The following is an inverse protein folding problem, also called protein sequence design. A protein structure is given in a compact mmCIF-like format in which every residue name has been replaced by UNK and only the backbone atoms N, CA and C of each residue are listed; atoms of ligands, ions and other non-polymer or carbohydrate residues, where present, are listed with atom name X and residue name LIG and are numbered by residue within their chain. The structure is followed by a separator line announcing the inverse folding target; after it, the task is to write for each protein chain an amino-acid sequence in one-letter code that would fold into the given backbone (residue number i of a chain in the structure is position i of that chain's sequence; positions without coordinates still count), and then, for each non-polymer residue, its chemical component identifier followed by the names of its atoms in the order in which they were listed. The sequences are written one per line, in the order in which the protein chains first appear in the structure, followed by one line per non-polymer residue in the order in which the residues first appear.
data_IF_889624868686
#
_entry.id   IF_889624868686
#
_cell.length_a   1.000
_cell.length_b   1.000
_cell.length_c   1.000
_cell.angle_alpha   90.00
_cell.angle_beta   90.00
_cell.angle_gamma   90.00
#
_symmetry.space_group_name_H-M   'P 1'
#
loop_
_entity.id
_entity.type
_entity.pdbx_description
1 polymer ?
#
# COMPACT_ATOMS: atom_id res chain seq x y z
N UNK A 1 -7.40 16.80 36.65
CA UNK A 1 -7.50 18.20 35.54
C UNK A 1 -7.87 17.58 34.69
N UNK A 2 -8.84 17.38 34.23
CA UNK A 2 -9.50 17.12 32.62
C UNK A 2 -10.31 17.67 31.46
N UNK A 3 -9.27 18.19 30.89
CA UNK A 3 -9.65 19.46 29.92
C UNK A 3 -10.43 18.55 28.40
N UNK A 4 -11.91 18.77 27.84
CA UNK A 4 -12.00 18.30 27.15
C UNK A 4 -11.81 19.24 26.03
N UNK A 5 -10.74 19.13 24.87
CA UNK A 5 -10.64 19.77 23.57
C UNK A 5 -11.82 19.12 23.10
N UNK A 6 -12.95 19.88 22.64
CA UNK A 6 -14.08 19.62 21.67
C UNK A 6 -13.02 19.23 20.17
N UNK A 7 -13.36 18.52 18.96
CA UNK A 7 -12.97 17.98 17.88
C UNK A 7 -11.96 19.22 17.33
N UNK A 8 -10.44 18.89 17.75
CA UNK A 8 -9.84 19.78 16.64
C UNK A 8 -9.40 19.94 15.51
N UNK A 9 -10.37 20.86 14.91
CA UNK A 9 -10.02 21.06 13.20
C UNK A 9 -8.24 21.22 12.75
N UNK A 10 -7.69 20.20 12.37
CA UNK A 10 -6.87 20.19 12.02
C UNK A 10 -6.17 21.92 11.04
N UNK A 11 -7.00 22.49 10.46
CA UNK A 11 -7.11 23.68 9.72
C UNK A 11 -7.85 24.93 10.80
N UNK A 12 -7.88 24.92 12.02
CA UNK A 12 -8.10 25.82 12.78
C UNK A 12 -8.07 25.92 14.21
N UNK A 13 -6.87 26.36 14.38
CA UNK A 13 -5.73 26.41 15.68
C UNK A 13 -6.35 27.94 16.22
N UNK A 14 -7.07 28.86 16.17
CA UNK A 14 -7.49 29.63 17.01
C UNK A 14 -7.87 29.60 18.31
N UNK A 15 -8.65 28.59 18.55
CA UNK A 15 -9.04 27.26 20.16
C UNK A 15 -8.18 27.40 20.64
N UNK A 16 -6.93 26.91 20.25
CA UNK A 16 -5.92 25.83 21.01
C UNK A 16 -5.63 27.53 21.28
N UNK A 17 -5.00 28.58 20.33
CA UNK A 17 -4.39 29.92 20.74
C UNK A 17 -4.83 30.76 22.22
N UNK A 18 -6.37 30.61 21.90
CA UNK A 18 -7.08 31.35 23.14
C UNK A 18 -7.00 30.94 24.20
N UNK A 19 -6.69 28.74 24.17
CA UNK A 19 -6.62 28.59 25.32
C UNK A 19 -5.43 28.34 26.07
N UNK A 20 -4.08 28.54 24.98
CA UNK A 20 -3.13 29.22 25.89
C UNK A 20 -2.77 30.08 26.32
N UNK A 21 -2.96 31.52 25.82
CA UNK A 21 -3.30 32.81 26.47
C UNK A 21 -4.12 33.06 27.56
N UNK A 22 -4.90 31.86 27.72
CA UNK A 22 -5.74 31.92 28.75
C UNK A 22 -5.31 31.25 30.02
N UNK A 23 -4.31 30.04 29.56
CA UNK A 23 -3.38 29.55 30.68
C UNK A 23 -1.71 30.22 30.89
N UNK A 24 -1.85 31.31 30.11
CA UNK A 24 -0.82 31.85 30.33
C UNK A 24 -0.60 33.02 31.32
N UNK A 25 -1.96 33.56 31.32
CA UNK A 25 -2.91 34.61 31.86
C UNK A 25 -3.15 34.30 33.28
N UNK A 26 -3.16 33.35 33.64
CA UNK A 26 -4.09 32.29 34.82
C UNK A 26 -5.43 32.15 35.39
N UNK A 27 -5.92 32.89 34.54
CA UNK A 27 -7.23 32.99 34.46
C UNK A 27 -8.37 31.37 34.47
N UNK A 28 -7.83 30.68 35.10
CA UNK A 28 -8.92 29.29 35.33
C UNK A 28 -10.01 29.66 36.54
N UNK A 29 -11.10 30.51 35.53
CA UNK A 29 -12.21 30.40 35.96
C UNK A 29 -13.17 29.28 35.45
N UNK A 30 -13.41 28.33 36.49
CA UNK A 30 -14.02 26.72 35.92
C UNK A 30 -15.54 27.65 35.76
N UNK A 31 -16.35 27.62 34.98
CA UNK A 31 -17.48 27.61 34.01
C UNK A 31 -17.79 25.89 33.88
N UNK A 32 -19.35 26.09 33.98
CA UNK A 32 -19.79 24.59 33.80
C UNK A 32 -20.71 24.21 32.61
N UNK A 33 -20.64 23.49 32.21
CA UNK A 33 -21.83 22.72 31.21
C UNK A 33 -22.76 23.32 30.20
N UNK A 34 -22.62 22.76 29.57
CA UNK A 34 -24.00 22.42 28.41
C UNK A 34 -23.79 21.39 27.24
N UNK A 35 -23.96 19.84 28.23
CA UNK A 35 -23.93 19.21 27.38
C UNK A 35 -24.78 19.01 26.28
N UNK A 36 -24.98 18.96 25.16
CA UNK A 36 -25.52 18.81 24.08
C UNK A 36 -25.35 17.58 23.19
N UNK A 37 -26.11 16.39 23.90
CA UNK A 37 -26.30 15.34 22.96
C UNK A 37 -26.61 15.47 20.89
N UNK A 38 -25.56 14.54 20.24
CA UNK A 38 -26.21 14.78 18.92
C UNK A 38 -25.47 13.60 18.32
N UNK A 39 -26.21 12.08 18.01
CA UNK A 39 -26.19 10.68 17.62
C UNK A 39 -25.15 10.35 17.31
N UNK A 40 -25.03 9.34 17.60
CA UNK A 40 -23.85 8.39 16.93
C UNK A 40 -24.92 7.98 15.56
N UNK A 41 -24.13 8.27 14.63
CA UNK A 41 -24.52 7.50 13.03
C UNK A 41 -23.62 6.64 12.78
N UNK A 42 -23.58 5.66 13.30
CA UNK A 42 -22.92 4.64 12.45
C UNK A 42 -22.79 4.72 10.83
N UNK A 43 -21.60 5.44 10.76
CA UNK A 43 -21.14 4.94 9.25
C UNK A 43 -19.79 3.98 9.29
N UNK A 44 -20.50 3.05 8.85
CA UNK A 44 -19.60 1.51 8.49
C UNK A 44 -19.48 1.63 7.16
N UNK A 45 -18.53 2.17 6.86
CA UNK A 45 -18.41 2.52 5.11
C UNK A 45 -16.66 2.29 5.19
N UNK A 46 -16.32 1.29 5.31
CA UNK A 46 -15.36 1.16 4.42
C UNK A 46 -14.08 2.11 3.64
N UNK A 47 -12.97 2.73 4.29
CA UNK A 47 -12.31 3.81 3.66
C UNK A 47 -11.77 3.18 2.57
N UNK A 48 -12.51 3.08 1.17
CA UNK A 48 -11.73 2.72 -0.09
C UNK A 48 -10.86 4.21 -0.46
N UNK A 49 -10.08 3.87 -0.42
CA UNK A 49 -9.22 5.39 -0.93
C UNK A 49 -9.97 6.29 -1.96
N UNK A 50 -10.38 7.61 -1.48
CA UNK A 50 -11.16 8.74 -2.24
C UNK A 50 -10.26 9.15 -3.25
N UNK A 51 -10.66 8.53 -4.94
CA UNK A 51 -9.94 8.51 -5.88
C UNK A 51 -9.34 10.01 -5.94
N UNK A 52 -8.32 9.90 -7.29
CA UNK A 52 -7.54 10.78 -7.23
C UNK A 52 -8.35 11.98 -8.08
N UNK A 53 -8.31 13.24 -7.34
CA UNK A 53 -9.25 14.17 -8.14
C UNK A 53 -8.78 14.90 -9.19
N UNK A 54 -7.31 15.41 -9.31
CA UNK A 54 -6.90 15.57 -10.92
C UNK A 54 -6.70 14.09 -11.89
N UNK A 55 -7.26 14.73 -12.83
CA UNK A 55 -7.48 13.36 -13.81
C UNK A 55 -6.32 13.31 -14.83
N UNK A 56 -5.17 14.42 -14.66
CA UNK A 56 -4.39 14.62 -15.57
C UNK A 56 -3.26 13.32 -14.38
N UNK A 57 -2.87 13.00 -13.41
CA UNK A 57 -2.58 12.50 -12.45
C UNK A 57 -3.20 10.64 -12.88
N UNK A 58 -4.05 10.70 -12.67
CA UNK A 58 -4.73 9.35 -13.15
C UNK A 58 -3.89 7.99 -13.39
N UNK A 59 -3.35 7.24 -13.20
CA UNK A 59 -2.94 5.95 -13.27
C UNK A 59 -3.73 5.62 -15.07
N UNK A 60 -2.79 5.24 -15.75
CA UNK A 60 -2.95 4.75 -17.09
C UNK A 60 -4.01 3.65 -17.32
N UNK A 61 -5.06 3.60 -17.85
CA UNK A 61 -5.97 2.40 -17.63
C UNK A 61 -5.34 1.46 -18.13
N UNK A 62 -5.93 -0.01 -17.88
CA UNK A 62 -5.09 -1.59 -18.39
C UNK A 62 -5.61 -0.85 -19.99
N UNK A 63 -6.97 -1.14 -20.76
CA UNK A 63 -6.99 -1.25 -21.95
C UNK A 63 -5.73 -0.57 -22.43
N UNK A 64 -5.36 1.18 -22.19
CA UNK A 64 -4.44 1.67 -23.18
C UNK A 64 -2.94 0.87 -22.48
N UNK A 65 -2.39 0.26 -21.37
CA UNK A 65 -1.40 -0.75 -21.53
C UNK A 65 -1.30 -1.65 -22.24
N UNK A 66 -2.46 -2.33 -22.51
CA UNK A 66 -2.48 -3.21 -23.19
C UNK A 66 -2.61 -2.80 -25.01
N UNK A 67 -2.90 -1.62 -25.19
CA UNK A 67 -2.58 -1.16 -26.43
C UNK A 67 -1.09 -1.09 -27.21
N UNK A 68 -0.40 -0.69 -26.00
CA UNK A 68 0.75 0.09 -25.92
C UNK A 68 1.66 -1.17 -26.00
N UNK A 69 1.24 -2.82 -25.63
CA UNK A 69 1.86 -3.25 -25.73
C UNK A 69 1.82 -4.35 -26.99
N UNK A 70 0.73 -4.58 -27.34
CA UNK A 70 0.49 -4.68 -28.65
C UNK A 70 0.74 -4.43 -29.60
N UNK A 71 1.27 -2.74 -29.63
CA UNK A 71 1.66 -1.84 -30.94
C UNK A 71 3.04 -1.93 -30.62
N UNK A 72 3.88 -2.44 -29.69
CA UNK A 72 5.61 -2.33 -29.18
C UNK A 72 5.81 -3.23 -30.41
N UNK A 73 5.61 -4.70 -30.99
CA UNK A 73 6.12 -5.66 -31.63
C UNK A 73 6.10 -5.28 -32.88
N UNK A 74 5.30 -4.22 -33.21
CA UNK A 74 4.87 -3.81 -34.84
C UNK A 74 6.49 -3.07 -34.98
N UNK A 75 7.30 -3.08 -34.02
CA UNK A 75 8.40 -2.00 -34.55
C UNK A 75 8.07 -0.41 -34.60
N UNK A 76 7.27 -0.44 -34.42
CA UNK A 76 7.16 1.55 -34.24
C UNK A 76 7.70 1.77 -33.07
N UNK A 77 8.24 3.36 -33.53
CA UNK A 77 8.89 4.01 -32.71
C UNK A 77 7.92 4.63 -31.05
N UNK A 78 8.08 4.33 -30.03
CA UNK A 78 7.61 4.84 -28.80
C UNK A 78 6.63 6.29 -29.10
N UNK A 79 7.64 6.94 -30.06
CA UNK A 79 6.37 8.47 -30.13
C UNK A 79 5.46 8.71 -30.78
N UNK A 80 5.87 7.44 -31.77
CA UNK A 80 4.09 6.90 -32.72
C UNK A 80 3.11 6.44 -32.04
N UNK A 81 3.79 5.68 -31.16
CA UNK A 81 2.98 4.79 -30.21
C UNK A 81 1.91 5.68 -29.39
N UNK A 82 2.95 7.12 -28.89
CA UNK A 82 2.41 7.37 -27.73
C UNK A 82 0.92 8.31 -28.08
N UNK A 83 1.64 9.16 -29.80
CA UNK A 83 0.53 9.59 -29.75
C UNK A 83 -0.61 8.93 -30.72
N UNK A 84 -0.61 7.59 -30.98
CA UNK A 84 -1.72 6.98 -31.45
C UNK A 84 -2.56 6.35 -29.95
N UNK A 85 -2.15 6.03 -28.82
CA UNK A 85 -2.96 5.63 -28.00
C UNK A 85 -3.11 6.96 -27.46
N UNK A 86 -2.74 8.35 -27.66
CA UNK A 86 -3.11 9.63 -26.61
C UNK A 86 -2.24 9.54 -25.28
N UNK A 87 -1.04 9.14 -25.26
CA UNK A 87 -0.23 9.09 -23.74
C UNK A 87 1.45 9.80 -24.04
N UNK A 88 1.68 9.52 -23.45
CA UNK A 88 3.26 10.58 -23.60
C UNK A 88 4.40 9.11 -23.78
N UNK A 89 5.58 9.51 -24.44
CA UNK A 89 6.31 9.05 -24.70
C UNK A 89 7.12 7.93 -23.29
N UNK A 90 7.13 8.75 -22.25
CA UNK A 90 7.84 8.48 -20.78
C UNK A 90 7.02 6.84 -20.35
N UNK A 91 5.55 7.42 -20.84
CA UNK A 91 4.64 6.04 -20.10
C UNK A 91 4.56 5.04 -21.02
N UNK A 92 5.13 5.14 -22.63
CA UNK A 92 5.07 4.02 -23.45
C UNK A 92 6.71 3.47 -23.00
N UNK A 93 7.37 3.86 -22.67
CA UNK A 93 8.78 3.38 -22.00
C UNK A 93 8.53 2.83 -20.87
N UNK A 94 7.74 2.97 -19.78
CA UNK A 94 7.51 2.77 -19.32
C UNK A 94 7.23 1.43 -18.70
N UNK A 95 5.12 1.61 -19.20
CA UNK A 95 5.09 0.04 -19.78
C UNK A 95 5.78 -1.21 -20.20
N UNK A 96 6.37 -0.91 -21.37
CA UNK A 96 7.18 -1.46 -22.22
C UNK A 96 8.43 -2.21 -20.95
N UNK A 97 8.82 -1.21 -20.57
CA UNK A 97 9.85 -1.46 -19.51
C UNK A 97 9.76 -2.50 -18.32
N UNK A 98 8.17 -2.15 -17.88
CA UNK A 98 7.78 -2.79 -16.49
C UNK A 98 7.19 -3.91 -17.14
N UNK A 99 6.80 -4.60 -18.76
CA UNK A 99 6.50 -5.71 -18.68
C UNK A 99 7.47 -6.40 -19.41
N UNK A 100 8.86 -6.57 -19.78
CA UNK A 100 9.96 -6.69 -19.79
C UNK A 100 10.80 -7.45 -18.24
N UNK A 101 10.24 -6.64 -17.30
CA UNK A 101 11.05 -6.51 -16.28
C UNK A 101 10.97 -7.61 -15.11
N UNK A 102 11.87 -8.58 -14.75
CA UNK A 102 11.20 -9.50 -13.93
C UNK A 102 10.85 -8.67 -12.61
N UNK A 103 10.01 -9.74 -12.33
CA UNK A 103 8.99 -9.10 -10.64
C UNK A 103 10.18 -8.74 -9.79
N UNK A 104 10.32 -7.35 -9.30
CA UNK A 104 11.29 -6.94 -8.60
C UNK A 104 11.24 -6.95 -7.10
N UNK A 105 10.22 -7.89 -6.65
CA UNK A 105 9.95 -8.84 -5.24
C UNK A 105 10.46 -9.99 -5.50
N UNK A 106 11.69 -10.69 -4.69
CA UNK A 106 11.40 -12.39 -4.30
C UNK A 106 10.67 -13.11 -4.35
N UNK A 107 10.56 -14.08 -4.78
CA UNK A 107 9.51 -15.24 -4.51
C UNK A 107 9.13 -15.49 -3.01
N UNK A 108 7.55 -15.28 -2.93
CA UNK A 108 7.53 -15.67 -1.66
C UNK A 108 6.92 -17.30 -1.87
N UNK A 109 7.31 -17.66 0.03
CA UNK A 109 6.95 -19.49 0.06
C UNK A 109 5.52 -19.47 0.00
N UNK A 110 5.30 -20.58 -0.59
CA UNK A 110 3.79 -20.33 -0.70
C UNK A 110 3.39 -21.97 -0.35
N UNK A 111 2.33 -22.75 -0.19
CA UNK A 111 1.51 -23.96 0.84
C UNK A 111 2.48 -24.82 -0.51
N UNK A 112 2.14 -24.61 -1.92
CA UNK A 112 3.31 -25.62 -2.39
C UNK A 112 4.52 -26.31 -2.16
N UNK A 113 5.09 -24.63 -1.46
CA UNK A 113 6.65 -25.30 -1.08
C UNK A 113 6.69 -25.40 -0.08
N UNK A 114 5.64 -25.37 1.03
CA UNK A 114 5.55 -25.89 2.11
C UNK A 114 5.30 -27.78 2.18
N UNK A 115 4.77 -27.57 1.23
CA UNK A 115 4.45 -29.56 1.12
C UNK A 115 5.62 -30.08 0.57
N UNK A 116 6.35 -29.52 -0.46
CA UNK A 116 7.57 -30.05 -1.12
C UNK A 116 8.70 -30.08 -0.03
N UNK A 117 8.50 -28.81 0.68
CA UNK A 117 9.96 -28.73 1.20
C UNK A 117 9.70 -29.70 2.76
N UNK A 118 8.65 -30.09 3.28
CA UNK A 118 7.81 -31.33 4.37
C UNK A 118 8.65 -32.59 3.60
N UNK A 119 8.59 -33.11 2.59
CA UNK A 119 8.26 -33.91 1.44
C UNK A 119 9.95 -34.44 1.74
N UNK A 120 10.93 -33.28 1.22
CA UNK A 120 11.78 -33.14 1.44
C UNK A 120 12.56 -33.27 2.05
N UNK A 121 12.29 -32.75 3.65
CA UNK A 121 12.53 -33.10 4.97
C UNK A 121 12.24 -34.43 5.65
N UNK A 122 11.41 -35.11 5.13
CA UNK A 122 10.84 -36.29 5.30
C UNK A 122 12.05 -37.60 4.82
N UNK A 123 12.56 -37.02 3.37
CA UNK A 123 13.82 -37.37 3.09
C UNK A 123 14.63 -37.92 3.60
N UNK A 124 15.00 -37.29 4.76
CA UNK A 124 16.29 -36.72 5.33
C UNK A 124 17.38 -35.06 4.55
N UNK A 125 16.64 -34.73 3.42
CA UNK A 125 17.64 -33.61 3.52
C UNK A 125 17.80 -32.61 4.13
N UNK A 126 19.08 -32.02 4.32
CA UNK A 126 18.88 -30.82 4.89
C UNK A 126 18.27 -29.72 4.21
N UNK A 127 18.13 -28.44 5.76
CA UNK A 127 17.33 -27.35 5.32
C UNK A 127 18.22 -26.44 3.70
N UNK A 128 19.12 -26.55 3.84
CA UNK A 128 20.34 -26.10 2.92
C UNK A 128 20.31 -26.77 1.29
N UNK A 129 20.19 -27.67 1.25
CA UNK A 129 19.42 -28.75 0.37
C UNK A 129 18.35 -28.33 -0.60
N UNK A 130 17.08 -28.20 0.45
CA UNK A 130 16.04 -27.89 0.20
C UNK A 130 15.86 -26.36 -0.15
N UNK A 131 16.41 -25.99 0.67
CA UNK A 131 16.65 -24.29 0.17
C UNK A 131 17.51 -23.84 -1.26
N UNK A 132 18.32 -24.90 -2.09
CA UNK A 132 18.90 -24.73 -3.12
C UNK A 132 17.96 -25.62 -4.06
N UNK A 133 16.86 -26.56 -3.94
CA UNK A 133 16.11 -27.17 -4.50
C UNK A 133 14.93 -26.24 -4.97
N UNK A 134 14.30 -25.49 -3.59
CA UNK A 134 13.49 -24.97 -3.80
C UNK A 134 13.32 -23.11 -4.23
N UNK A 135 14.95 -22.71 -4.12
CA UNK A 135 15.01 -21.49 -4.98
C UNK A 135 15.01 -19.93 -3.67
N UNK A 136 14.77 -20.72 -1.82
CA UNK A 136 14.72 -20.09 -1.08
C UNK A 136 16.23 -20.48 0.00
N UNK A 137 16.38 -19.35 0.61
CA UNK A 137 17.36 -19.54 1.66
C UNK A 137 17.21 -20.19 3.27
N UNK A 138 18.42 -20.85 3.49
CA UNK A 138 18.07 -21.77 4.34
C UNK A 138 17.24 -21.72 5.76
N UNK A 139 17.40 -20.24 6.35
CA UNK A 139 16.60 -19.97 7.49
C UNK A 139 15.30 -19.30 7.05
N UNK A 140 14.90 -19.82 5.69
CA UNK A 140 13.37 -19.39 5.25
C UNK A 140 12.58 -20.48 5.29
N UNK A 141 13.56 -21.69 5.10
CA UNK A 141 12.68 -23.32 4.94
C UNK A 141 12.65 -23.76 6.68
N UNK A 142 13.46 -23.51 7.45
CA UNK A 142 13.32 -24.12 8.97
C UNK A 142 12.22 -23.00 9.39
N UNK A 143 12.28 -21.57 9.08
CA UNK A 143 11.04 -20.67 9.41
C UNK A 143 9.87 -21.48 9.34
N UNK A 144 9.69 -21.77 8.10
CA UNK A 144 7.95 -22.48 7.66
C UNK A 144 8.04 -24.06 7.79
N UNK A 145 8.91 -24.76 8.16
CA UNK A 145 9.02 -26.00 8.40
C UNK A 145 8.96 -25.94 10.26
N UNK A 146 9.28 -24.82 10.74
CA UNK A 146 9.61 -24.87 12.38
C UNK A 146 7.64 -24.57 12.51
N UNK A 147 7.24 -23.28 11.67
CA UNK A 147 5.80 -22.67 11.77
C UNK A 147 4.44 -23.98 11.30
N UNK A 148 5.53 -25.04 10.87
CA UNK A 148 4.26 -26.42 10.22
C UNK A 148 4.00 -27.54 11.43
N UNK A 149 5.33 -26.90 12.27
CA UNK A 149 5.37 -28.87 13.04
C UNK A 149 5.25 -28.00 14.72
N UNK A 150 4.31 -26.46 14.93
CA UNK A 150 3.62 -26.25 16.07
C UNK A 150 2.17 -26.44 16.06
#
# INVERSE_FOLDING_TARGET
MLVHLGSINPNNWLPLLAFRKRLIAGELASESSTSSVASTTEVSETTTARGIRKTACRPISAAKKQQILDLEPTGMSARAIARQVGTSTSTVKAVCRQATQPPRRKRRFTDDDLQRAQQLHAQGRTYIEIGLELGFGRDTVSKHLAAAQA
#
